data_IF_799022788776
#
_entry.id   IF_799022788776
#
_cell.length_a   1.000
_cell.length_b   1.000
_cell.length_c   1.000
_cell.angle_alpha   90.00
_cell.angle_beta   90.00
_cell.angle_gamma   90.00
#
_symmetry.space_group_name_H-M   'P 1'
#
loop_
_entity.id
_entity.type
_entity.pdbx_description
1 polymer ?
#
# COMPACT_ATOMS: atom_id res chain seq x y z
N UNK A 1 -8.00 -5.77 22.74
CA UNK A 1 -8.98 -5.64 21.84
C UNK A 1 -7.74 -5.61 20.81
N UNK A 2 -6.93 -6.68 20.09
CA UNK A 2 -5.43 -7.05 18.99
C UNK A 2 -6.59 -7.59 18.25
N UNK A 3 -7.26 -6.82 16.99
CA UNK A 3 -7.84 -6.83 15.89
C UNK A 3 -7.34 -6.15 14.74
N UNK A 4 -6.76 -6.78 13.64
CA UNK A 4 -6.21 -6.29 12.30
C UNK A 4 -6.82 -5.30 11.96
N UNK A 5 -8.51 -4.51 11.77
CA UNK A 5 -9.28 -4.30 11.24
C UNK A 5 -9.24 -2.78 12.83
N UNK A 6 -9.04 -2.69 13.88
CA UNK A 6 -9.28 -2.17 14.97
C UNK A 6 -8.94 -0.84 14.82
N UNK A 7 -8.13 -0.46 14.11
CA UNK A 7 -7.58 1.00 14.00
C UNK A 7 -8.47 1.55 12.86
N UNK A 8 -9.18 0.99 11.61
CA UNK A 8 -10.10 1.64 11.08
C UNK A 8 -11.17 2.12 11.37
N UNK A 9 -11.98 0.50 12.04
CA UNK A 9 -12.98 1.20 13.02
C UNK A 9 -12.79 1.69 14.24
N UNK A 10 -11.99 2.17 14.44
CA UNK A 10 -11.62 3.67 15.73
C UNK A 10 -11.71 4.68 14.97
N UNK A 11 -10.91 4.97 13.72
CA UNK A 11 -10.83 5.93 12.76
C UNK A 11 -12.73 6.07 12.57
N UNK A 12 -13.03 5.05 11.76
CA UNK A 12 -14.57 5.26 11.52
C UNK A 12 -15.46 5.82 12.64
N UNK A 13 -15.72 5.41 13.73
CA UNK A 13 -16.61 6.11 14.42
C UNK A 13 -15.84 7.33 15.30
N UNK A 14 -15.05 8.02 15.70
CA UNK A 14 -13.99 8.74 15.60
C UNK A 14 -14.70 9.81 14.27
N UNK A 15 -14.74 9.29 13.32
CA UNK A 15 -14.79 10.67 11.76
C UNK A 15 -16.53 10.81 11.90
N UNK A 16 -17.35 9.24 12.36
CA UNK A 16 -18.82 9.22 12.57
C UNK A 16 -18.98 8.87 10.77
N UNK A 17 -17.88 8.01 9.98
CA UNK A 17 -17.56 7.17 8.81
C UNK A 17 -18.64 6.15 9.06
N UNK A 18 -19.58 6.32 7.77
CA UNK A 18 -20.27 4.82 8.10
C UNK A 18 -20.25 4.36 6.78
N UNK A 19 -19.28 4.48 5.73
CA UNK A 19 -19.01 4.20 4.42
C UNK A 19 -18.00 2.53 4.71
N UNK A 20 -18.11 1.44 4.20
CA UNK A 20 -17.57 0.06 4.38
C UNK A 20 -16.06 0.61 4.29
N UNK A 21 -15.50 -0.49 5.17
CA UNK A 21 -14.48 -0.31 5.52
C UNK A 21 -13.47 -1.98 4.69
N UNK A 22 -12.44 -2.38 4.43
CA UNK A 22 -11.61 -3.47 4.43
C UNK A 22 -10.35 -3.30 4.89
N UNK A 23 -10.02 -4.35 5.40
CA UNK A 23 -8.37 -4.67 6.14
C UNK A 23 -7.43 -5.71 5.88
N UNK A 24 -6.64 -5.51 5.27
CA UNK A 24 -5.71 -6.76 4.22
C UNK A 24 -4.45 -7.12 4.95
N UNK A 25 -4.33 -7.88 4.87
CA UNK A 25 -2.46 -8.67 5.59
C UNK A 25 -2.07 -9.25 4.64
N UNK A 26 -0.77 -9.03 3.90
CA UNK A 26 -0.62 -9.86 2.44
C UNK A 26 1.42 -10.16 2.75
N UNK A 27 1.52 -9.92 4.00
CA UNK A 27 3.04 -10.44 4.06
C UNK A 27 3.90 -8.51 3.65
N UNK A 28 4.84 -8.80 2.91
CA UNK A 28 5.98 -8.09 1.96
C UNK A 28 4.91 -7.28 0.75
N UNK A 29 4.15 -7.80 0.08
CA UNK A 29 3.14 -7.51 -0.81
C UNK A 29 1.60 -6.78 -0.28
N UNK A 30 1.46 -6.51 1.42
CA UNK A 30 0.60 -5.64 2.18
C UNK A 30 0.20 -4.83 1.29
N UNK A 31 0.87 -3.98 1.10
CA UNK A 31 0.97 -2.04 0.44
C UNK A 31 0.17 -2.45 -0.97
N UNK A 32 1.02 -3.37 -1.54
CA UNK A 32 0.47 -3.46 -3.32
C UNK A 32 -0.88 -3.90 -3.14
N UNK A 33 -1.12 -4.86 -2.26
CA UNK A 33 -2.62 -5.56 -2.46
C UNK A 33 -3.63 -4.39 -2.05
N UNK A 34 -3.05 -3.81 -1.20
CA UNK A 34 -3.73 -2.58 -0.18
C UNK A 34 -4.18 -1.32 -1.28
N UNK A 35 -3.35 -1.25 -2.24
CA UNK A 35 -3.36 -0.30 -3.19
C UNK A 35 -4.29 -1.13 -4.54
N UNK A 36 -4.57 -2.33 -4.99
CA UNK A 36 -5.42 -3.30 -5.65
C UNK A 36 -6.43 -3.32 -5.37
N UNK A 37 -6.49 -3.20 -3.84
CA UNK A 37 -8.23 -3.14 -3.38
C UNK A 37 -8.63 -1.87 -3.71
N UNK A 38 -7.81 -0.74 -3.33
CA UNK A 38 -8.39 0.72 -3.20
C UNK A 38 -8.89 1.30 -4.64
N UNK A 39 -7.90 0.51 -5.92
CA UNK A 39 -8.01 0.93 -7.46
C UNK A 39 -9.79 0.04 -7.93
N UNK A 40 -9.38 -1.10 -7.37
CA UNK A 40 -11.10 -2.46 -7.58
C UNK A 40 -11.83 -1.47 -6.99
N UNK A 41 -12.27 -0.58 -5.89
CA UNK A 41 -13.41 -0.15 -4.97
C UNK A 41 -13.74 1.09 -6.45
N UNK A 42 -12.75 2.03 -6.47
CA UNK A 42 -13.12 3.15 -7.37
C UNK A 42 -13.20 2.50 -8.56
N UNK A 43 -12.69 1.28 -9.56
CA UNK A 43 -13.40 0.86 -10.21
C UNK A 43 -15.06 0.93 -10.45
N UNK A 44 -15.59 0.31 -9.30
CA UNK A 44 -16.76 0.06 -9.28
C UNK A 44 -17.63 1.47 -9.09
N UNK A 45 -16.57 2.51 -8.09
CA UNK A 45 -17.70 3.21 -7.57
C UNK A 45 -17.36 4.88 -7.80
N UNK A 46 -16.98 5.28 -9.14
CA UNK A 46 -15.55 5.79 -9.70
C UNK A 46 -16.32 7.62 -8.56
N UNK A 47 -17.07 7.52 -8.41
CA UNK A 47 -17.48 9.28 -7.40
C UNK A 47 -17.11 9.06 -5.81
N UNK A 48 -16.96 7.51 -5.60
CA UNK A 48 -16.65 7.53 -4.06
C UNK A 48 -14.82 7.57 -3.70
N UNK A 49 -14.37 8.56 -3.43
CA UNK A 49 -12.68 8.55 -3.22
C UNK A 49 -12.52 7.54 -1.66
N UNK A 50 -11.44 6.07 -1.96
CA UNK A 50 -10.58 5.61 -1.20
C UNK A 50 -9.90 6.26 -0.40
N UNK A 51 -9.87 6.54 1.13
CA UNK A 51 -8.84 6.45 1.61
C UNK A 51 -8.06 4.76 2.12
N UNK A 52 -6.68 4.56 1.84
CA UNK A 52 -5.93 3.50 1.89
C UNK A 52 -4.70 3.63 2.88
N UNK A 53 -4.97 3.42 4.09
CA UNK A 53 -4.23 3.49 5.68
C UNK A 53 -2.97 2.14 5.26
N UNK A 54 -2.00 2.82 5.38
CA UNK A 54 -1.10 1.32 5.83
C UNK A 54 0.16 1.60 7.03
N UNK A 55 -0.06 1.02 7.41
CA UNK A 55 0.76 0.52 8.99
C UNK A 55 1.55 -0.26 9.02
N UNK A 56 3.34 -0.38 9.29
CA UNK A 56 4.19 -1.46 9.48
C UNK A 56 5.38 -0.71 10.03
N UNK A 57 5.94 -1.79 11.38
CA UNK A 57 6.24 -1.49 12.13
C UNK A 57 7.56 -2.76 12.48
N UNK A 58 9.24 -2.70 12.67
CA UNK A 58 9.45 -3.71 13.04
C UNK A 58 9.26 -4.49 14.31
N UNK A 59 9.46 -5.80 13.89
CA UNK A 59 8.99 -6.81 15.01
C UNK A 59 9.65 -6.77 16.31
N UNK A 60 9.11 -6.60 17.50
CA UNK A 60 9.33 -6.60 19.17
C UNK A 60 10.76 -7.52 18.92
N UNK A 61 11.85 -6.79 20.29
CA UNK A 61 13.09 -7.57 20.34
C UNK A 61 12.67 -9.36 20.43
N UNK A 62 11.62 -9.76 21.25
CA UNK A 62 11.33 -10.60 21.46
C UNK A 62 11.24 -12.11 20.20
N UNK A 63 10.80 -11.31 18.97
CA UNK A 63 10.60 -12.42 18.06
C UNK A 63 11.99 -11.63 16.21
N UNK A 64 13.14 -11.29 17.34
CA UNK A 64 14.08 -10.90 16.91
C UNK A 64 14.40 -12.16 15.72
N UNK A 65 14.41 -13.59 15.93
CA UNK A 65 14.76 -14.91 15.05
C UNK A 65 14.14 -14.41 13.82
N UNK A 66 12.71 -13.96 14.21
CA UNK A 66 11.74 -14.29 12.97
C UNK A 66 11.79 -12.86 11.82
N UNK A 67 12.63 -11.94 12.15
CA UNK A 67 12.95 -10.73 11.35
C UNK A 67 13.65 -11.30 9.73
N UNK A 68 12.61 -11.23 8.71
CA UNK A 68 12.83 -11.56 7.47
C UNK A 68 13.20 -9.86 6.73
N UNK A 69 14.31 -10.16 6.16
CA UNK A 69 14.35 -8.70 5.47
C UNK A 69 15.18 -7.46 6.00
N UNK A 70 15.68 -6.19 5.18
CA UNK A 70 15.47 -4.79 5.77
C UNK A 70 14.20 -4.53 6.63
N UNK A 71 14.27 -3.96 7.69
CA UNK A 71 13.46 -2.94 8.45
C UNK A 71 13.71 -1.82 8.82
N UNK A 72 15.01 -1.35 7.49
CA UNK A 72 15.51 -0.06 8.04
C UNK A 72 14.94 1.42 7.55
N UNK A 73 13.65 0.95 7.11
CA UNK A 73 12.44 2.01 6.43
C UNK A 73 11.10 2.01 7.72
N UNK A 74 11.37 1.25 8.66
CA UNK A 74 10.50 1.33 9.69
C UNK A 74 10.55 1.93 11.03
N UNK A 75 9.87 2.05 11.46
CA UNK A 75 8.17 2.19 11.55
C UNK A 75 7.66 2.85 10.20
N UNK A 76 6.67 2.69 9.91
CA UNK A 76 6.26 3.53 8.61
C UNK A 76 4.78 3.44 8.69
N UNK A 77 4.12 5.04 8.43
CA UNK A 77 2.79 4.84 8.19
C UNK A 77 2.60 6.02 6.98
N UNK A 78 1.63 5.53 6.00
CA UNK A 78 1.53 6.24 4.82
C UNK A 78 -0.60 5.61 4.76
N UNK A 79 -0.62 7.58 4.37
CA UNK A 79 -2.21 7.61 4.26
C UNK A 79 -2.37 8.04 2.85
N UNK A 80 -3.21 7.84 2.12
CA UNK A 80 -3.26 8.10 0.76
C UNK A 80 -4.50 8.04 0.22
N UNK A 81 -5.10 9.26 0.11
CA UNK A 81 -6.35 9.60 -1.06
C UNK A 81 -6.48 9.75 -2.09
N UNK A 82 -7.04 8.44 -2.58
CA UNK A 82 -7.48 8.11 -4.04
C UNK A 82 -8.71 8.49 -4.62
N UNK A 83 -8.48 8.96 -5.62
CA UNK A 83 -9.87 9.07 -7.00
C UNK A 83 -9.47 8.52 -7.81
N UNK A 84 -11.16 8.54 -8.58
CA UNK A 84 -10.96 8.02 -10.29
C UNK A 84 -10.37 9.53 -10.63
N UNK A 85 -9.23 8.79 -11.67
CA UNK A 85 -8.75 9.84 -12.80
C UNK A 85 -9.76 10.76 -13.11
N UNK A 86 -9.51 11.79 -13.30
CA UNK A 86 -10.54 12.87 -14.69
C UNK A 86 -9.82 13.12 -15.80
N UNK A 87 -10.34 13.54 -16.94
CA UNK A 87 -9.62 13.63 -18.05
C UNK A 87 -8.81 14.93 -17.82
N UNK A 88 -7.40 14.91 -18.29
CA UNK A 88 -6.98 16.26 -18.01
C UNK A 88 -6.04 16.78 -16.50
N UNK A 89 -6.34 15.08 -15.84
CA UNK A 89 -5.60 15.11 -14.54
C UNK A 89 -3.95 14.18 -14.37
N UNK A 90 -3.06 14.66 -14.05
CA UNK A 90 -2.28 13.91 -13.97
C UNK A 90 -2.24 12.61 -12.81
N UNK A 91 -2.48 11.22 -13.96
CA UNK A 91 -2.76 9.94 -13.15
C UNK A 91 -1.72 8.97 -12.94
N UNK A 92 -1.82 8.62 -12.01
CA UNK A 92 -0.56 7.00 -11.89
C UNK A 92 -1.42 5.74 -12.20
N UNK A 93 -0.57 5.03 -12.78
CA UNK A 93 -0.69 3.73 -13.23
C UNK A 93 -0.26 2.83 -12.41
N UNK A 94 -1.02 1.56 -11.94
CA UNK A 94 -0.09 0.67 -11.38
C UNK A 94 -0.17 -0.48 -12.00
N UNK A 95 0.73 -1.80 -12.43
CA UNK A 95 1.18 -3.21 -12.80
C UNK A 95 1.70 -3.80 -11.72
N UNK A 96 0.83 -5.26 -11.57
CA UNK A 96 1.35 -6.52 -10.86
C UNK A 96 1.64 -7.44 -11.62
N UNK A 97 3.02 -8.24 -11.41
CA UNK A 97 2.78 -9.22 -11.74
C UNK A 97 3.78 -10.52 -11.01
N UNK A 98 3.62 -11.62 -11.77
CA UNK A 98 4.41 -12.52 -10.82
C UNK A 98 6.03 -12.06 -10.10
N UNK A 99 6.34 -12.25 -9.46
CA UNK A 99 7.65 -12.30 -8.94
C UNK A 99 8.43 -13.28 -9.68
N UNK A 100 9.76 -13.06 -10.29
CA UNK A 100 10.31 -14.74 -10.83
C UNK A 100 11.13 -15.18 -10.23
N UNK A 101 11.70 -16.58 -10.19
CA UNK A 101 12.66 -17.70 -9.86
C UNK A 101 13.70 -16.60 -9.33
N UNK A 102 14.43 -15.77 -8.63
CA UNK A 102 15.30 -15.07 -8.85
C UNK A 102 15.26 -14.08 -8.21
N UNK A 103 13.74 -13.59 -7.57
CA UNK A 103 13.92 -12.29 -6.74
C UNK A 103 14.74 -11.78 -5.92
N UNK A 104 15.47 -10.73 -6.04
CA UNK A 104 16.54 -10.50 -4.38
C UNK A 104 14.82 -10.16 -3.51
N UNK A 105 15.70 -10.09 -2.01
CA UNK A 105 14.92 -9.99 -1.27
C UNK A 105 13.94 -9.07 -1.02
N UNK A 106 12.67 -9.67 -0.40
CA UNK A 106 11.84 -8.54 -0.85
C UNK A 106 11.60 -7.10 -0.08
N UNK A 107 11.59 -5.58 -1.02
CA UNK A 107 11.90 -4.65 -0.73
C UNK A 107 10.40 -4.10 0.24
N UNK A 108 10.59 -3.13 0.82
CA UNK A 108 9.68 -1.62 1.38
C UNK A 108 9.05 -1.30 0.39
N UNK A 109 7.90 -1.75 -0.36
CA UNK A 109 6.71 -1.62 -1.56
C UNK A 109 6.10 -0.09 -1.38
N UNK A 110 5.79 0.30 0.41
CA UNK A 110 5.46 1.79 0.71
C UNK A 110 6.41 2.61 0.48
N UNK A 111 7.23 2.19 0.81
CA UNK A 111 8.47 3.05 0.78
C UNK A 111 9.40 3.56 -0.31
N UNK A 112 9.13 2.48 -1.63
CA UNK A 112 9.75 2.65 -2.84
C UNK A 112 8.86 3.66 -3.20
N UNK A 113 7.35 2.97 -3.35
CA UNK A 113 6.51 4.20 -3.50
C UNK A 113 6.06 5.44 -3.24
N UNK A 114 6.58 5.76 -1.93
CA UNK A 114 6.59 7.04 -1.26
C UNK A 114 8.20 8.15 -2.29
N UNK A 115 9.07 7.07 -1.98
CA UNK A 115 9.85 7.79 -2.90
C UNK A 115 10.12 8.28 -3.99
N UNK A 116 9.30 7.49 -5.34
CA UNK A 116 8.81 7.26 -6.49
C UNK A 116 7.78 8.67 -5.90
N UNK A 117 6.42 8.82 -5.56
CA UNK A 117 5.40 9.56 -5.34
C UNK A 117 6.16 10.87 -4.86
N UNK A 118 7.27 11.06 -4.42
CA UNK A 118 7.66 12.34 -3.69
C UNK A 118 8.82 13.18 -4.53
N UNK A 119 9.89 12.74 -5.23
CA UNK A 119 10.55 12.54 -6.20
C UNK A 119 10.48 13.32 -6.86
N UNK A 120 8.77 12.64 -7.71
CA UNK A 120 8.53 12.98 -8.98
C UNK A 120 8.71 12.37 -10.01
N UNK A 121 9.21 11.47 -9.95
CA UNK A 121 10.04 10.53 -10.36
C UNK A 121 8.87 9.87 -11.46
N UNK A 122 9.25 8.97 -12.87
CA UNK A 122 8.14 9.25 -13.80
C UNK A 122 7.88 7.72 -13.60
N UNK A 123 8.80 6.70 -12.97
CA UNK A 123 8.28 5.63 -12.57
C UNK A 123 9.20 5.18 -11.46
N UNK A 124 8.85 3.71 -11.21
CA UNK A 124 9.26 2.75 -9.74
C UNK A 124 8.73 1.38 -9.99
N UNK A 125 9.46 0.29 -9.23
CA UNK A 125 9.32 -0.68 -9.53
C UNK A 125 9.50 -1.40 -7.92
N UNK A 126 8.57 -2.30 -6.95
CA UNK A 126 9.53 -2.93 -5.53
C UNK A 126 8.99 -4.33 -6.01
N UNK A 127 9.81 -5.11 -5.37
CA UNK A 127 9.73 -6.78 -5.10
C UNK A 127 9.33 -6.96 -4.19
N UNK A 128 7.64 -7.61 -3.93
CA UNK A 128 7.27 -8.30 -2.68
C UNK A 128 7.23 -9.51 -2.46
N UNK A 129 7.12 -10.59 -1.95
CA UNK A 129 7.26 -11.92 -2.13
C UNK A 129 6.36 -12.57 -2.67
N UNK A 130 5.48 -12.44 -3.45
CA UNK A 130 4.94 -13.30 -4.65
C UNK A 130 4.50 -12.07 -5.94
N UNK A 131 4.64 -11.42 -5.73
CA UNK A 131 4.42 -9.87 -6.58
C UNK A 131 5.21 -9.13 -6.92
N UNK A 132 5.58 -8.19 -8.05
CA UNK A 132 6.07 -6.96 -8.38
C UNK A 132 5.23 -6.50 -8.89
N UNK A 133 5.57 -5.40 -7.68
CA UNK A 133 4.69 -3.72 -8.54
C UNK A 133 5.38 -2.94 -9.29
N UNK A 134 4.55 -2.26 -10.12
CA UNK A 134 5.39 -1.02 -10.66
C UNK A 134 4.31 0.18 -10.95
N UNK A 135 4.93 0.99 -10.57
CA UNK A 135 4.19 2.56 -10.58
C UNK A 135 4.70 3.20 -11.96
N UNK A 136 3.73 4.27 -12.54
CA UNK A 136 4.35 4.79 -13.77
C UNK A 136 2.88 6.34 -13.53
N UNK A 137 3.94 7.46 -13.48
CA UNK A 137 3.25 8.98 -13.60
C UNK A 137 3.01 8.63 -15.77
N UNK A 138 1.52 9.12 -15.87
CA UNK A 138 0.88 9.40 -16.64
C UNK A 138 1.07 11.00 -16.57
N UNK A 139 1.71 11.57 -18.14
CA UNK A 139 1.67 12.83 -18.11
C UNK A 139 0.60 13.46 -18.48
#
# INVERSE_FOLDING_TARGET
MSVHHGLVGLLSIHTGNRAGHTALAAGPDSFGFGLMEALAGLAERPGEPVLLVYGDEPLPDAYASFRTGDEAGLPLVVVLALGAATEGERALTMSAGPSGDGSSAPGMAAFEFLRFFLAGADSAAAAGERMRWEWRRNA
#
